data_IF_234052278751
#
_entry.id   IF_234052278751
#
_cell.length_a   1.000
_cell.length_b   1.000
_cell.length_c   1.000
_cell.angle_alpha   90.00
_cell.angle_beta   90.00
_cell.angle_gamma   90.00
#
_symmetry.space_group_name_H-M   'P 1'
#
loop_
_entity.id
_entity.type
_entity.pdbx_description
1 polymer ?
#
# COMPACT_ATOMS: atom_id res chain seq x y z
N UNK A 1 1.98 -1.19 1.79
CA UNK A 1 1.93 -0.15 1.74
C UNK A 1 2.39 1.17 2.43
N UNK A 2 2.74 1.96 1.95
CA UNK A 2 2.88 2.73 2.86
C UNK A 2 3.37 4.35 2.72
N UNK A 3 3.82 5.00 3.60
CA UNK A 3 4.09 6.70 3.27
C UNK A 3 4.69 7.45 4.51
N UNK A 4 5.45 8.13 4.16
CA UNK A 4 6.30 8.96 5.31
C UNK A 4 5.99 10.54 5.18
N UNK A 5 6.49 10.76 6.59
CA UNK A 5 6.82 12.21 6.78
C UNK A 5 5.15 12.77 6.93
N UNK A 6 4.85 13.88 6.05
CA UNK A 6 3.77 14.52 5.62
C UNK A 6 2.77 13.63 4.86
N UNK A 7 3.13 12.97 4.55
CA UNK A 7 2.51 11.72 3.51
C UNK A 7 1.32 12.36 2.47
N UNK A 8 2.29 13.61 1.80
CA UNK A 8 1.28 14.10 0.41
C UNK A 8 1.65 13.94 -0.84
N UNK A 9 1.84 12.80 -0.69
CA UNK A 9 2.54 12.30 -2.39
C UNK A 9 1.71 11.31 -2.50
N UNK A 10 0.70 11.29 -1.64
CA UNK A 10 0.11 9.45 -1.99
C UNK A 10 0.38 8.16 -1.44
N UNK A 11 -0.01 7.14 -1.68
CA UNK A 11 0.76 5.91 -1.03
C UNK A 11 1.69 5.20 -2.05
N UNK A 12 2.64 4.39 -1.07
CA UNK A 12 3.53 3.74 -1.87
C UNK A 12 3.35 1.99 -1.88
N UNK A 13 2.93 1.68 -3.11
CA UNK A 13 3.60 -0.01 -2.65
C UNK A 13 4.74 -0.47 -3.59
N UNK A 14 5.29 -1.36 -2.75
CA UNK A 14 6.72 -1.75 -2.98
C UNK A 14 6.82 -2.95 -3.22
N UNK A 15 7.23 -3.71 -3.69
CA UNK A 15 7.79 -5.29 -3.49
C UNK A 15 9.53 -5.15 -3.10
N UNK A 16 9.79 -5.84 -2.16
CA UNK A 16 10.88 -6.29 -1.47
C UNK A 16 11.07 -7.96 -1.45
N UNK A 17 12.31 -8.43 -2.72
CA UNK A 17 12.58 -9.60 -2.71
C UNK A 17 14.16 -9.77 -2.83
N UNK A 18 14.70 -11.35 -2.93
CA UNK A 18 16.02 -11.64 -2.77
C UNK A 18 16.48 -11.70 -4.68
N UNK A 19 17.24 -11.44 -4.89
CA UNK A 19 17.42 -11.61 -6.17
C UNK A 19 16.56 -12.13 -7.46
N UNK A 20 16.20 -11.54 -8.83
CA UNK A 20 15.56 -12.04 -9.82
C UNK A 20 13.73 -12.24 -9.93
N UNK A 21 13.96 -10.78 -9.25
CA UNK A 21 12.40 -10.12 -9.29
C UNK A 21 12.38 -9.01 -9.79
N UNK A 22 11.82 -8.44 -11.17
CA UNK A 22 12.01 -7.33 -11.31
C UNK A 22 11.03 -6.79 -12.25
N UNK A 23 10.38 -5.36 -12.33
CA UNK A 23 9.29 -4.79 -13.41
C UNK A 23 9.98 -3.79 -14.18
N UNK A 24 11.61 -3.91 -14.49
CA UNK A 24 11.69 -3.39 -15.81
C UNK A 24 11.12 -4.02 -16.78
N UNK A 25 11.34 -3.07 -17.84
CA UNK A 25 10.37 -3.34 -19.45
C UNK A 25 9.03 -4.43 -18.89
N UNK A 26 8.56 -5.02 -17.92
CA UNK A 26 7.49 -5.22 -17.98
C UNK A 26 6.17 -4.45 -18.13
N UNK A 27 5.62 -5.00 -18.98
CA UNK A 27 4.31 -4.36 -19.19
C UNK A 27 3.06 -4.41 -17.90
N UNK A 28 2.83 -3.39 -17.30
CA UNK A 28 1.97 -3.13 -16.23
C UNK A 28 -0.02 -2.23 -16.61
N UNK A 29 -0.46 -3.03 -16.73
CA UNK A 29 -1.77 -2.33 -16.41
C UNK A 29 -2.29 -1.87 -14.91
N UNK A 30 -2.20 -0.86 -14.52
CA UNK A 30 -2.52 -0.15 -13.60
C UNK A 30 -2.55 1.60 -13.62
N UNK A 31 -3.25 2.19 -12.37
CA UNK A 31 -3.50 3.59 -12.16
C UNK A 31 -2.50 4.52 -11.70
N UNK A 32 -1.53 3.73 -10.56
CA UNK A 32 -0.08 4.69 -10.17
C UNK A 32 0.67 4.79 -11.60
N UNK A 33 1.49 5.70 -10.83
CA UNK A 33 3.07 6.00 -11.51
C UNK A 33 3.82 4.92 -11.35
N UNK A 34 4.85 4.18 -11.46
CA UNK A 34 5.67 3.52 -11.27
C UNK A 34 7.47 4.03 -11.03
N UNK A 35 7.54 3.60 -10.24
CA UNK A 35 9.03 4.29 -9.59
C UNK A 35 10.20 3.42 -10.01
N UNK A 36 11.20 2.97 -9.84
CA UNK A 36 12.12 2.07 -9.87
C UNK A 36 11.45 0.52 -10.41
N UNK A 37 12.23 -0.51 -11.19
CA UNK A 37 11.34 -1.76 -11.66
C UNK A 37 12.26 -2.78 -10.83
N UNK A 38 13.18 -2.69 -10.05
CA UNK A 38 14.32 -4.12 -9.56
C UNK A 38 13.81 -4.26 -8.04
N UNK A 39 13.16 -5.50 -7.95
CA UNK A 39 12.63 -5.72 -6.45
C UNK A 39 13.80 -5.73 -5.69
N UNK A 40 14.98 -6.47 -6.12
CA UNK A 40 15.98 -6.89 -4.74
C UNK A 40 16.14 -6.30 -3.59
N UNK A 41 16.37 -6.75 -2.73
CA UNK A 41 16.06 -5.71 -1.59
C UNK A 41 17.90 -5.23 -1.10
N UNK A 42 18.58 -5.69 -1.38
CA UNK A 42 20.00 -5.76 -1.23
C UNK A 42 20.65 -4.69 -2.35
N UNK A 43 20.01 -3.54 -2.69
CA UNK A 43 20.69 -2.92 -3.89
C UNK A 43 19.85 -1.54 -3.94
N UNK A 44 20.26 -0.78 -4.34
CA UNK A 44 19.15 1.14 -4.54
C UNK A 44 18.60 0.97 -3.32
N UNK A 45 19.69 1.24 -2.18
CA UNK A 45 19.39 1.31 -0.62
C UNK A 45 17.97 1.05 -0.03
N UNK A 46 17.64 -0.72 -1.09
CA UNK A 46 16.63 -1.61 -0.21
C UNK A 46 15.45 -0.96 -0.72
N UNK A 47 14.89 0.05 -2.01
CA UNK A 47 13.95 0.72 -2.39
C UNK A 47 13.05 0.14 -2.54
N UNK A 48 13.34 -1.47 -3.49
CA UNK A 48 12.69 -2.45 -3.65
C UNK A 48 11.54 -1.80 -5.43
N UNK A 49 10.89 -2.54 -6.13
CA UNK A 49 9.84 -1.92 -7.17
C UNK A 49 9.11 -1.27 -6.63
N UNK A 50 8.74 -0.11 -7.18
CA UNK A 50 7.82 1.02 -6.45
C UNK A 50 6.73 1.20 -7.34
N UNK A 51 4.96 1.27 -6.73
CA UNK A 51 4.31 2.07 -7.53
C UNK A 51 4.05 3.47 -6.52
N UNK A 52 3.87 4.18 -7.19
CA UNK A 52 2.95 5.12 -6.09
C UNK A 52 1.47 5.95 -6.54
N UNK A 53 0.71 5.87 -5.89
CA UNK A 53 -0.59 6.70 -5.85
C UNK A 53 -0.88 7.59 -5.93
N UNK A 54 -1.72 8.62 -6.49
CA UNK A 54 -2.38 9.94 -6.00
C UNK A 54 -2.07 10.54 -4.81
N UNK A 55 -2.15 11.66 -4.43
CA UNK A 55 -2.33 12.37 -3.07
C UNK A 55 -3.27 11.74 -2.06
N UNK A 56 -4.41 11.48 -3.02
CA UNK A 56 -6.14 11.03 -2.43
C UNK A 56 -5.50 9.46 -2.05
N UNK A 57 -4.71 9.04 -2.14
CA UNK A 57 -4.58 7.85 -1.45
C UNK A 57 -3.98 7.45 -0.63
N UNK A 58 -3.52 7.72 0.01
CA UNK A 58 -3.23 8.22 1.44
C UNK A 58 -3.06 9.55 2.32
N UNK A 59 -3.02 9.34 3.91
CA UNK A 59 -2.87 11.05 4.39
C UNK A 59 -3.76 11.63 4.49
N UNK A 60 -3.81 13.05 4.67
CA UNK A 60 -4.68 14.30 4.81
C UNK A 60 -5.49 13.97 3.72
N UNK A 61 -5.64 13.61 2.23
CA UNK A 61 -6.84 13.87 1.23
C UNK A 61 -7.84 13.09 1.27
N UNK A 62 -6.94 11.62 1.69
CA UNK A 62 -7.51 10.27 1.89
C UNK A 62 -8.50 10.16 2.83
N UNK A 63 -8.20 10.84 4.62
CA UNK A 63 -9.14 11.25 5.56
C UNK A 63 -10.07 11.97 5.41
N UNK A 64 -9.60 13.37 4.93
CA UNK A 64 -11.07 14.07 4.41
C UNK A 64 -12.10 13.62 3.83
N UNK A 65 -11.56 12.94 2.55
CA UNK A 65 -12.77 11.99 1.59
C UNK A 65 -13.44 10.55 3.10
N UNK A 66 -13.19 10.61 4.06
CA UNK A 66 -13.40 9.79 4.91
C UNK A 66 -12.81 8.26 5.14
N UNK A 67 -11.58 8.03 4.13
CA UNK A 67 -10.95 7.12 4.12
C UNK A 67 -11.21 6.40 3.31
N UNK A 68 -11.15 4.73 3.31
CA UNK A 68 -11.84 3.98 1.90
C UNK A 68 -11.02 2.44 1.80
N UNK A 69 -11.14 1.82 1.19
CA UNK A 69 -10.69 0.62 1.31
C UNK A 69 -9.48 0.16 0.82
N UNK A 70 -8.45 -0.32 1.32
CA UNK A 70 -6.76 -1.24 0.38
C UNK A 70 -7.02 -2.67 0.62
N UNK A 71 -7.35 -2.91 -0.76
CA UNK A 71 -7.37 -4.48 -1.37
C UNK A 71 -5.98 -4.66 -1.69
N UNK A 72 -5.03 -6.29 -1.32
CA UNK A 72 -4.70 -6.74 -2.24
C UNK A 72 -4.79 -7.87 -2.33
N UNK A 73 -4.58 -8.31 -3.53
CA UNK A 73 -4.37 -9.54 -4.09
C UNK A 73 -3.21 -10.21 -4.21
N UNK A 74 -2.74 -11.48 -3.88
CA UNK A 74 -1.50 -12.52 -3.89
C UNK A 74 -1.97 -13.62 -4.51
N UNK A 75 -1.64 -13.68 -6.11
CA UNK A 75 -1.83 -14.95 -7.02
C UNK A 75 -0.56 -15.77 -7.73
N UNK A 76 -0.40 -16.73 -7.96
CA UNK A 76 1.00 -17.13 -8.88
C UNK A 76 1.12 -15.89 -9.82
N UNK A 77 0.25 -15.78 -10.51
CA UNK A 77 0.63 -14.33 -11.69
C UNK A 77 0.77 -13.52 -11.15
N UNK A 78 0.59 -12.59 -10.28
CA UNK A 78 1.25 -11.69 -9.88
C UNK A 78 0.71 -10.80 -8.36
N UNK A 79 0.99 -9.53 -8.04
CA UNK A 79 0.64 -9.21 -6.68
C UNK A 79 -0.23 -7.84 -7.36
N UNK A 80 -1.07 -7.67 -6.87
CA UNK A 80 -1.86 -6.27 -7.12
C UNK A 80 -2.45 -5.39 -5.87
N UNK A 81 -2.45 -4.25 -6.13
CA UNK A 81 -3.32 -3.65 -4.73
C UNK A 81 -3.79 -2.53 -5.37
N UNK A 82 -4.95 -2.23 -4.52
CA UNK A 82 -6.13 -1.35 -4.46
C UNK A 82 -6.10 -0.32 -3.65
N UNK A 83 -6.60 1.20 -3.93
CA UNK A 83 -7.02 1.58 -3.16
C UNK A 83 -8.06 2.52 -3.74
N UNK A 84 -9.43 2.17 -3.35
CA UNK A 84 -10.93 2.43 -3.21
C UNK A 84 -10.99 4.04 -2.35
N UNK A 85 -11.19 4.92 -2.75
CA UNK A 85 -11.61 6.16 -1.60
C UNK A 85 -13.20 5.99 -1.47
N UNK A 86 -13.20 6.37 -0.50
CA UNK A 86 -15.21 6.16 -0.11
C UNK A 86 -15.91 6.67 -0.86
N UNK A 87 -16.78 5.91 -1.36
CA UNK A 87 -17.75 6.54 -2.71
C UNK A 87 -17.37 6.29 -3.86
N UNK A 88 -16.11 5.64 -4.16
CA UNK A 88 -15.83 4.84 -5.37
C UNK A 88 -15.75 3.68 -5.80
N UNK A 89 -16.58 2.97 -4.61
CA UNK A 89 -17.15 1.70 -4.63
C UNK A 89 -18.20 1.52 -4.73
N UNK A 90 -18.89 2.76 -5.49
CA UNK A 90 -20.46 2.22 -6.42
C UNK A 90 -19.85 1.98 -7.57
N UNK A 91 -20.19 0.82 -7.94
CA UNK A 91 -20.55 0.01 -9.43
C UNK A 91 -18.69 -0.84 -9.39
N UNK A 92 -18.29 -1.22 -8.78
CA UNK A 92 -17.09 -1.74 -8.60
C UNK A 92 -16.97 -3.27 -8.40
N UNK A 93 -18.03 -3.64 -8.22
CA UNK A 93 -18.68 -4.83 -7.77
C UNK A 93 -17.71 -5.17 -6.26
N UNK A 94 -17.47 -3.80 -5.47
CA UNK A 94 -17.18 -3.60 -4.13
C UNK A 94 -18.01 -4.71 -3.46
N UNK A 95 -19.27 -5.27 -3.60
CA UNK A 95 -20.66 -5.23 -2.97
C UNK A 95 -20.29 -7.02 -1.73
N UNK A 96 -18.96 -7.03 -1.82
CA UNK A 96 -18.89 -8.32 -1.08
C UNK A 96 -17.87 -7.66 -0.65
N UNK A 97 -16.86 -6.75 -0.18
CA UNK A 97 -16.73 -6.12 0.58
C UNK A 97 -17.18 -5.39 1.31
N UNK A 98 -16.90 -5.16 2.98
CA UNK A 98 -17.51 -4.60 3.85
C UNK A 98 -18.23 -3.44 3.74
N UNK A 99 -18.88 -3.17 4.15
CA UNK A 99 -19.61 -1.87 3.79
C UNK A 99 -18.97 -0.66 4.66
N UNK A 100 -19.19 0.46 4.53
CA UNK A 100 -17.97 1.40 5.34
C UNK A 100 -18.52 2.02 6.50
N UNK A 101 -20.02 1.60 6.84
CA UNK A 101 -20.10 1.25 8.46
C UNK A 101 -19.44 -0.27 9.38
N UNK A 102 -18.26 -0.75 8.80
CA UNK A 102 -17.99 -1.70 9.05
C UNK A 102 -18.24 -3.01 9.66
N UNK A 103 -19.59 -3.10 8.92
CA UNK A 103 -20.38 -4.17 8.39
C UNK A 103 -19.65 -5.57 7.66
N UNK A 104 -19.56 -6.83 8.25
CA UNK A 104 -19.18 -7.51 7.65
C UNK A 104 -19.78 -7.77 6.27
N UNK A 105 -19.11 -8.32 5.38
CA UNK A 105 -19.41 -8.93 3.90
C UNK A 105 -20.60 -10.19 4.47
N UNK A 106 -21.13 -10.67 3.75
CA UNK A 106 -22.51 -11.45 3.74
C UNK A 106 -21.71 -12.90 3.93
N UNK A 107 -21.96 -13.57 4.42
CA UNK A 107 -21.14 -15.08 5.18
C UNK A 107 -21.33 -15.72 3.19
N UNK A 108 -20.04 -16.11 3.62
CA UNK A 108 -19.44 -16.24 1.87
C UNK A 108 -19.51 -15.97 0.79
N UNK A 109 -19.27 -14.63 0.96
CA UNK A 109 -18.85 -13.75 0.54
C UNK A 109 -17.63 -13.64 -0.24
N UNK A 110 -17.56 -14.49 -1.67
CA UNK A 110 -15.47 -14.02 -1.67
C UNK A 110 -15.57 -12.85 -2.78
N UNK A 111 -15.23 -11.63 -2.66
CA UNK A 111 -15.13 -10.88 -3.36
C UNK A 111 -13.87 -11.43 -5.47
N UNK A 112 -14.23 -10.68 -5.46
CA UNK A 112 -13.92 -11.27 -7.30
C UNK A 112 -12.97 -9.75 -7.71
N UNK A 113 -11.79 -9.86 -7.60
CA UNK A 113 -10.92 -8.64 -7.99
C UNK A 113 -10.63 -8.35 -9.63
N UNK A 114 -11.51 -9.29 -10.16
CA UNK A 114 -11.59 -9.07 -11.68
C UNK A 114 -12.64 -7.97 -12.33
N UNK A 115 -13.19 -7.58 -11.11
CA UNK A 115 -14.92 -7.33 -11.79
C UNK A 115 -14.25 -5.61 -10.93
N UNK A 116 -12.90 -5.22 -10.33
CA UNK A 116 -12.74 -3.92 -9.73
C UNK A 116 -11.97 -3.00 -10.82
N UNK A 117 -12.20 -3.23 -11.78
CA UNK A 117 -11.03 -2.24 -12.68
C UNK A 117 -9.31 -1.92 -12.40
N UNK A 118 -8.79 -1.91 -12.85
CA UNK A 118 -6.93 -1.20 -13.11
C UNK A 118 -7.04 -1.04 -11.77
N UNK A 119 -5.66 -2.20 -11.04
CA UNK A 119 -5.07 -2.27 -9.71
C UNK A 119 -4.54 -0.58 -9.67
N UNK A 120 -4.23 -0.35 -8.71
CA UNK A 120 -3.26 1.42 -8.25
C UNK A 120 -2.04 0.66 -8.60
N UNK A 121 -1.65 -0.86 -7.96
CA UNK A 121 -0.37 -1.17 -8.17
C UNK A 121 -0.56 -2.75 -8.82
N UNK A 122 0.20 -3.38 -10.16
CA UNK A 122 0.67 -4.34 -10.93
C UNK A 122 2.01 -4.79 -10.94
N UNK A 123 2.02 -6.27 -10.53
CA UNK A 123 3.47 -6.27 -10.05
C UNK A 123 3.03 -8.09 -10.69
N UNK A 124 2.85 -8.79 -12.09
CA UNK A 124 2.88 -9.78 -12.78
C UNK A 124 4.36 -10.68 -12.73
N UNK A 125 4.05 -11.79 -12.79
CA UNK A 125 4.70 -12.97 -12.58
C UNK A 125 5.69 -12.95 -13.47
N UNK A 126 5.86 -11.60 -15.18
CA UNK A 126 6.58 -11.57 -16.19
C UNK A 126 7.86 -11.84 -16.15
N UNK A 127 8.60 -11.10 -15.19
CA UNK A 127 10.14 -11.09 -14.77
C UNK A 127 10.29 -11.25 -13.51
N UNK A 128 9.40 -12.28 -12.55
CA UNK A 128 9.00 -11.97 -11.07
C UNK A 128 8.43 -13.65 -10.56
N UNK A 129 9.27 -14.85 -10.52
CA UNK A 129 8.57 -15.66 -9.66
C UNK A 129 8.09 -15.49 -8.43
N UNK A 130 6.53 -14.86 -8.27
CA UNK A 130 5.81 -14.84 -6.80
C UNK A 130 6.09 -15.78 -6.54
N UNK A 131 6.04 -17.15 -6.44
CA UNK A 131 5.47 -18.26 -5.70
C UNK A 131 7.26 -18.37 -5.11
N UNK A 132 8.20 -18.59 -5.26
CA UNK A 132 9.29 -18.14 -5.03
C UNK A 132 10.16 -17.19 -4.10
N UNK A 133 9.64 -15.89 -4.25
CA UNK A 133 10.12 -14.64 -3.48
C UNK A 133 8.85 -14.79 -2.54
N UNK A 134 7.77 -14.90 -2.83
CA UNK A 134 6.54 -14.65 -1.27
C UNK A 134 5.89 -15.89 -0.53
N UNK A 135 5.90 -16.21 0.28
CA UNK A 135 5.29 -17.20 0.62
C UNK A 135 5.26 -16.94 2.53
N UNK A 136 4.31 -17.41 2.84
CA UNK A 136 3.47 -17.02 4.48
C UNK A 136 4.45 -15.89 4.94
N UNK A 137 3.54 -15.01 4.50
CA UNK A 137 3.38 -13.78 4.79
C UNK A 137 2.51 -13.08 6.01
N UNK A 138 3.03 -12.39 6.60
CA UNK A 138 2.37 -12.13 7.57
C UNK A 138 1.67 -10.56 7.54
N UNK A 139 0.64 -9.95 7.97
CA UNK A 139 0.00 -8.49 7.71
C UNK A 139 0.61 -7.85 8.68
N UNK A 140 1.33 -6.70 8.89
CA UNK A 140 1.91 -5.93 9.83
C UNK A 140 1.11 -4.25 9.58
N UNK A 141 0.74 -4.06 10.84
CA UNK A 141 0.10 -2.36 10.77
C UNK A 141 1.03 -1.89 11.70
N UNK A 142 1.89 -0.56 11.60
CA UNK A 142 2.82 0.12 12.58
C UNK A 142 2.58 1.27 11.63
N UNK A 143 3.19 2.38 12.89
CA UNK A 143 3.73 3.65 12.52
C UNK A 143 5.02 3.22 12.98
N UNK A 144 5.94 3.60 12.34
CA UNK A 144 7.44 3.82 12.55
C UNK A 144 8.11 5.17 12.58
N UNK A 145 8.16 6.04 14.11
CA UNK A 145 9.06 6.60 14.25
C UNK A 145 10.40 6.89 14.08
N UNK A 146 10.72 7.60 12.96
CA UNK A 146 12.18 7.35 12.92
C UNK A 146 12.54 6.17 11.94
N UNK A 147 11.77 5.86 11.53
CA UNK A 147 11.88 4.51 10.55
C UNK A 147 13.00 5.01 9.07
N UNK A 148 13.79 4.07 8.65
CA UNK A 148 15.07 4.13 7.79
C UNK A 148 14.45 4.88 7.08
N UNK A 149 13.19 4.62 6.23
CA UNK A 149 12.64 5.93 5.24
C UNK A 149 12.41 7.34 5.53
N UNK A 150 11.92 7.36 6.13
CA UNK A 150 11.65 8.65 7.01
C UNK A 150 12.38 9.35 7.58
N UNK A 151 13.27 8.89 8.06
CA UNK A 151 14.78 9.43 8.03
C UNK A 151 15.24 10.13 7.14
N UNK A 152 15.99 9.14 5.81
CA UNK A 152 16.41 9.27 4.52
C UNK A 152 15.40 10.41 3.85
N UNK A 153 14.64 10.72 4.01
CA UNK A 153 13.20 11.68 3.51
C UNK A 153 13.16 12.64 4.08
N UNK A 154 13.63 12.53 5.58
CA UNK A 154 12.93 13.82 6.68
C UNK A 154 13.06 15.24 6.08
N UNK A 155 14.46 15.46 5.86
CA UNK A 155 14.55 16.89 5.31
C UNK A 155 13.94 17.61 4.02
N UNK A 156 13.91 16.79 3.25
CA UNK A 156 13.69 17.21 1.86
C UNK A 156 11.90 17.05 2.81
N UNK A 157 11.13 16.36 2.44
CA UNK A 157 10.14 16.82 2.99
C UNK A 157 9.77 17.86 3.83
N UNK A 158 10.58 19.11 4.42
CA UNK A 158 9.96 20.40 5.15
C UNK A 158 10.06 20.27 6.13
N UNK A 159 10.37 18.86 7.22
CA UNK A 159 10.38 18.77 8.30
C UNK A 159 11.24 19.07 9.41
N UNK A 160 10.79 19.85 10.69
CA UNK A 160 11.86 20.89 11.24
C UNK A 160 12.77 19.97 12.15
N UNK A 161 13.98 20.63 12.64
CA UNK A 161 14.93 19.82 13.21
C UNK A 161 15.29 18.34 12.94
N UNK A 162 15.95 17.14 13.36
CA UNK A 162 16.11 16.04 13.42
C UNK A 162 14.76 15.13 13.58
N UNK A 163 14.24 14.04 12.99
CA UNK A 163 13.82 13.30 12.92
C UNK A 163 13.52 12.96 14.41
N UNK A 164 14.72 12.40 15.47
CA UNK A 164 14.75 11.75 16.91
C UNK A 164 14.15 13.47 17.75
N UNK A 165 14.94 14.66 17.44
CA UNK A 165 14.43 15.67 18.52
C UNK A 165 13.07 16.15 18.43
N UNK A 166 12.50 16.11 16.81
CA UNK A 166 11.26 16.27 17.05
C UNK A 166 10.34 15.21 18.05
N UNK A 167 10.57 14.09 17.17
CA UNK A 167 9.71 13.19 18.07
C UNK A 167 9.66 13.00 19.91
N UNK A 168 11.29 13.17 20.17
CA UNK A 168 11.13 13.04 21.52
C UNK A 168 10.62 14.73 21.69
N UNK A 169 10.57 15.65 21.45
CA UNK A 169 9.98 17.35 22.49
C UNK A 169 8.45 17.28 21.73
N UNK A 170 7.80 16.64 20.65
CA UNK A 170 6.93 16.87 20.37
C UNK A 170 5.82 15.91 20.54
N UNK A 171 5.59 15.12 21.59
CA UNK A 171 4.80 14.12 21.63
C UNK A 171 2.77 14.54 21.52
N UNK A 172 2.70 15.54 21.56
CA UNK A 172 1.54 15.93 20.86
C UNK A 172 1.10 16.13 19.35
N UNK A 173 2.48 15.99 18.62
CA UNK A 173 1.85 16.35 17.49
C UNK A 173 1.97 15.14 16.62
N UNK A 174 1.61 13.76 17.50
CA UNK A 174 1.34 12.36 17.12
C UNK A 174 -0.39 11.72 17.86
N UNK A 175 -0.55 12.76 18.11
CA UNK A 175 -2.46 12.80 19.03
C UNK A 175 -3.17 12.30 18.27
N UNK A 176 -3.02 12.58 16.50
CA UNK A 176 -3.98 12.03 15.39
C UNK A 176 -3.16 10.80 14.40
N UNK A 177 -2.08 10.55 14.85
CA UNK A 177 -0.98 9.44 14.19
C UNK A 177 -1.81 8.14 15.03
N UNK A 178 -2.79 7.04 14.57
CA UNK A 178 -3.43 6.16 14.48
C UNK A 178 -4.10 5.61 13.25
N UNK A 179 -4.17 4.18 13.11
CA UNK A 179 -4.98 3.31 12.20
C UNK A 179 -6.17 3.13 12.68
N UNK A 180 -7.06 3.62 12.02
CA UNK A 180 -8.67 3.08 12.15
C UNK A 180 -9.19 1.87 11.55
N UNK A 181 -9.57 0.68 11.89
CA UNK A 181 -10.22 -0.60 10.56
C UNK A 181 -11.64 -0.30 11.27
N UNK A 182 -12.58 -0.06 10.13
CA UNK A 182 -14.08 -0.68 10.48
C UNK A 182 -14.21 -2.53 9.98
N UNK A 183 -12.98 -3.12 9.26
CA UNK A 183 -12.87 -4.73 9.15
C UNK A 183 -11.25 -4.82 8.67
N UNK A 184 -11.20 -6.17 9.24
CA UNK A 184 -9.88 -6.63 8.17
C UNK A 184 -10.51 -8.26 8.09
N UNK A 185 -9.91 -8.41 6.34
CA UNK A 185 -10.59 -9.15 5.96
C UNK A 185 -9.46 -10.26 5.18
N UNK A 186 -9.04 -11.32 5.22
CA UNK A 186 -8.60 -12.57 4.50
C UNK A 186 -9.55 -13.58 4.05
N UNK A 187 -8.94 -13.23 2.43
CA UNK A 187 -10.02 -14.10 2.09
C UNK A 187 -8.82 -15.60 1.04
N UNK A 188 -9.33 -16.69 0.89
CA UNK A 188 -8.20 -17.62 0.35
C UNK A 188 -9.47 -17.69 -1.16
N UNK A 189 -8.69 -17.95 -2.38
CA UNK A 189 -8.69 -18.71 -3.42
C UNK A 189 -9.65 -19.83 -3.05
N UNK A 190 -10.25 -20.59 -3.63
CA UNK A 190 -11.04 -22.01 -3.47
C UNK A 190 -10.28 -22.54 -4.81
#
# INVERSE_FOLDING_TARGET
MEAVNNANTGSLVALHTTAGCTMENVQRRMTGTPGQGNCHNEINYNTGCTVTGPPATYGPEFNAAGGGIVALEWRDEGIRAWVFGRGQDQGQGLTALPAAGGERAAPGAVPDPSTWGPPLADFPNTSCDVGRHFRNQSIVVNIDLCGPLAKATYASSGCPSTCEDFVANNPSAFANAYWEFGAFQVYRAL
#
